data_IF_643559881814
#
_entry.id   IF_643559881814
#
_cell.length_a   1.000
_cell.length_b   1.000
_cell.length_c   1.000
_cell.angle_alpha   90.00
_cell.angle_beta   90.00
_cell.angle_gamma   90.00
#
_symmetry.space_group_name_H-M   'P 1'
#
loop_
_entity.id
_entity.type
_entity.pdbx_description
1 polymer ?
#
# COMPACT_ATOMS: atom_id res chain seq x y z
N UNK A 1 3.30 25.91 11.23
CA UNK A 1 3.37 25.52 12.41
C UNK A 1 1.93 25.07 13.20
N UNK A 2 0.94 25.96 12.78
CA UNK A 2 -0.06 25.63 13.03
C UNK A 2 -0.86 24.43 12.74
N UNK A 3 -0.56 24.37 11.70
CA UNK A 3 -1.51 22.65 10.75
C UNK A 3 -0.55 21.69 11.81
N UNK A 4 0.54 21.60 11.67
CA UNK A 4 1.31 20.31 12.74
C UNK A 4 0.44 20.46 13.89
N UNK A 5 0.57 20.57 14.41
CA UNK A 5 -0.35 21.09 16.03
C UNK A 5 -1.53 20.76 16.49
N UNK A 6 -2.06 20.91 14.95
CA UNK A 6 -3.74 20.21 15.19
C UNK A 6 -3.70 18.96 14.98
N UNK A 7 -3.02 18.34 14.11
CA UNK A 7 -3.22 17.42 12.80
C UNK A 7 -2.21 16.36 13.15
N UNK A 8 -1.25 16.37 14.45
CA UNK A 8 -0.10 15.17 14.85
C UNK A 8 -1.23 14.26 15.75
N UNK A 9 -1.09 12.99 15.33
CA UNK A 9 -1.61 11.60 16.40
C UNK A 9 -1.43 12.32 17.71
N UNK A 10 -2.30 11.22 17.82
CA UNK A 10 -2.07 11.81 19.72
C UNK A 10 -0.95 11.03 20.40
N UNK A 11 -0.50 11.59 21.28
CA UNK A 11 0.95 11.19 22.17
C UNK A 11 0.59 9.68 22.57
N UNK A 12 1.36 8.89 22.06
CA UNK A 12 0.53 7.55 22.03
C UNK A 12 1.41 6.81 23.42
N UNK A 13 0.44 6.18 24.32
CA UNK A 13 1.43 5.44 25.22
C UNK A 13 0.99 4.28 24.29
N UNK A 14 0.68 4.22 23.26
CA UNK A 14 1.17 3.35 21.66
C UNK A 14 2.41 3.95 20.72
N UNK A 15 2.80 4.99 21.15
CA UNK A 15 4.16 5.33 20.47
C UNK A 15 5.24 6.13 21.88
N UNK A 16 6.04 5.15 21.88
CA UNK A 16 6.88 4.87 23.08
C UNK A 16 7.19 6.14 23.41
N UNK A 17 7.56 6.64 24.62
CA UNK A 17 7.96 8.26 25.49
C UNK A 17 9.32 7.86 24.73
N UNK A 18 9.25 9.28 24.01
CA UNK A 18 10.56 9.46 23.07
C UNK A 18 9.54 10.03 21.65
N UNK A 19 8.81 9.53 20.97
CA UNK A 19 7.92 9.59 20.19
C UNK A 19 7.58 11.10 19.59
N UNK A 20 7.08 12.17 20.62
CA UNK A 20 7.12 13.25 19.81
C UNK A 20 8.32 14.69 20.19
N UNK A 21 9.37 14.42 20.83
CA UNK A 21 10.75 14.75 20.90
C UNK A 21 11.62 14.43 19.94
N UNK A 22 11.46 12.69 19.59
CA UNK A 22 12.42 11.94 19.25
C UNK A 22 11.93 11.49 17.92
N UNK A 23 10.63 12.28 16.96
CA UNK A 23 10.46 12.60 15.59
C UNK A 23 9.71 13.66 15.63
N UNK A 24 9.79 14.68 16.33
CA UNK A 24 9.78 15.95 15.86
C UNK A 24 11.74 16.19 15.95
N UNK A 25 12.39 15.81 16.44
CA UNK A 25 13.51 15.60 16.50
C UNK A 25 14.61 14.36 15.75
N UNK A 26 13.38 13.46 15.03
CA UNK A 26 13.70 12.29 14.37
C UNK A 26 13.39 12.73 13.10
N UNK A 27 12.11 13.51 12.95
CA UNK A 27 11.97 14.79 11.59
C UNK A 27 12.84 15.45 11.59
N UNK A 28 13.56 16.14 12.20
CA UNK A 28 14.34 16.99 12.11
C UNK A 28 16.16 16.26 11.87
N UNK A 29 16.19 15.69 12.85
CA UNK A 29 17.38 14.13 12.42
C UNK A 29 17.28 13.32 11.16
N UNK A 30 16.34 12.73 10.57
CA UNK A 30 15.79 12.55 9.60
C UNK A 30 16.10 13.44 8.40
N UNK A 31 16.34 14.58 8.66
CA UNK A 31 17.33 14.99 7.22
C UNK A 31 18.56 14.23 6.79
N UNK A 32 18.29 12.95 6.93
CA UNK A 32 19.00 11.69 6.31
C UNK A 32 18.41 10.41 6.07
N UNK A 33 17.41 10.59 6.14
CA UNK A 33 16.36 8.98 6.46
C UNK A 33 15.86 8.71 4.77
N UNK A 34 15.99 7.47 4.06
CA UNK A 34 15.23 7.12 3.35
C UNK A 34 14.30 6.44 3.31
N UNK A 35 13.55 6.29 2.50
CA UNK A 35 12.36 5.27 2.55
C UNK A 35 12.33 3.87 2.41
N UNK A 36 13.37 3.78 1.22
CA UNK A 36 14.01 1.99 0.96
C UNK A 36 15.86 2.27 0.98
N UNK A 37 16.16 2.04 -0.65
CA UNK A 37 17.34 2.34 -0.56
C UNK A 37 17.84 3.10 -1.22
N UNK A 38 17.06 4.47 -1.95
CA UNK A 38 17.19 5.65 -2.48
C UNK A 38 18.26 5.77 -1.89
N UNK A 39 19.13 6.97 -2.88
CA UNK A 39 20.35 7.81 -2.47
C UNK A 39 19.59 9.32 -1.40
N UNK A 40 20.77 9.33 -0.90
CA UNK A 40 20.32 10.22 0.66
C UNK A 40 20.29 12.00 -0.16
N UNK A 41 19.10 12.82 -0.14
CA UNK A 41 18.86 13.92 -0.61
C UNK A 41 19.02 15.13 0.20
N UNK A 42 18.49 16.38 0.33
CA UNK A 42 18.19 17.31 1.28
C UNK A 42 17.29 18.13 0.97
N UNK A 43 16.29 16.93 0.21
CA UNK A 43 14.81 17.24 -0.38
C UNK A 43 13.64 18.14 0.95
N UNK A 44 13.37 18.19 2.25
CA UNK A 44 13.17 18.88 3.23
C UNK A 44 14.17 20.14 2.61
N UNK A 45 15.06 21.14 2.81
CA UNK A 45 15.34 22.06 2.44
C UNK A 45 14.87 22.68 1.82
N UNK A 46 14.73 21.76 0.31
CA UNK A 46 13.77 22.26 -0.85
C UNK A 46 12.74 22.09 -1.13
N UNK A 47 11.83 21.10 -0.05
CA UNK A 47 10.13 21.04 -0.33
C UNK A 47 9.43 21.94 0.11
N UNK A 48 9.72 21.86 1.53
CA UNK A 48 9.13 22.25 2.58
C UNK A 48 8.83 23.98 2.19
N UNK A 49 9.52 25.04 1.81
CA UNK A 49 9.16 26.17 1.11
C UNK A 49 8.29 26.53 0.49
N UNK A 50 8.33 25.00 -0.30
CA UNK A 50 7.43 25.43 -1.63
C UNK A 50 6.41 24.59 -1.73
N UNK A 51 6.11 23.72 -0.67
CA UNK A 51 4.62 22.69 -0.38
C UNK A 51 4.21 23.56 0.89
N UNK A 52 4.75 24.29 1.82
CA UNK A 52 3.75 25.12 2.96
C UNK A 52 2.88 25.99 2.42
N UNK A 53 3.05 26.64 1.46
CA UNK A 53 1.83 27.30 1.10
C UNK A 53 0.74 26.69 0.14
N UNK A 54 1.50 25.70 -0.60
CA UNK A 54 0.04 24.49 -1.23
C UNK A 54 -1.03 24.33 -0.23
N UNK A 55 -0.34 24.00 1.02
CA UNK A 55 -1.38 22.91 1.91
C UNK A 55 -1.97 23.90 3.10
N UNK A 56 -1.57 25.38 3.17
CA UNK A 56 -1.77 26.17 4.17
C UNK A 56 -3.40 26.31 4.66
N UNK A 57 -4.07 25.95 3.73
CA UNK A 57 -5.67 26.50 4.18
C UNK A 57 -5.83 24.85 4.18
N UNK A 58 -5.66 23.88 4.20
CA UNK A 58 -6.02 22.42 4.00
C UNK A 58 -6.92 22.30 5.13
N UNK A 59 -8.11 21.80 5.09
CA UNK A 59 -8.86 21.50 6.67
C UNK A 59 -8.91 20.13 7.08
N UNK A 60 -7.73 19.23 6.53
CA UNK A 60 -7.09 18.27 7.14
C UNK A 60 -6.42 17.72 6.66
N UNK A 61 -5.17 16.40 7.34
CA UNK A 61 -4.23 15.99 6.70
C UNK A 61 -4.54 14.97 5.02
N UNK A 62 -5.65 14.90 4.84
CA UNK A 62 -5.76 13.61 4.20
C UNK A 62 -6.36 14.64 3.24
N UNK A 63 -6.63 15.96 2.75
CA UNK A 63 -6.99 17.15 1.97
C UNK A 63 -5.40 17.64 1.81
N UNK A 64 -4.71 17.72 2.70
CA UNK A 64 -3.44 18.11 2.83
C UNK A 64 -2.28 17.40 1.61
N UNK A 65 -2.43 16.13 1.90
CA UNK A 65 -2.04 14.88 0.94
C UNK A 65 -2.45 14.92 -0.28
N UNK A 66 -3.63 15.21 -0.57
CA UNK A 66 -4.62 14.98 -1.90
C UNK A 66 -3.81 16.25 -2.78
N UNK A 67 -3.67 17.83 -2.11
CA UNK A 67 -2.93 18.84 -2.73
C UNK A 67 -1.69 18.46 -3.08
N UNK A 68 -0.66 17.55 -2.72
CA UNK A 68 0.64 17.74 -2.95
C UNK A 68 0.43 16.57 -3.87
N UNK A 69 -0.54 15.95 -3.87
CA UNK A 69 -0.46 14.30 -4.99
C UNK A 69 -1.15 15.04 -6.14
N UNK A 70 -2.01 16.59 -6.40
CA UNK A 70 -2.16 16.70 -7.61
C UNK A 70 -1.60 17.74 -8.09
N UNK A 71 -0.49 18.29 -7.05
CA UNK A 71 0.21 19.50 -7.68
C UNK A 71 1.51 19.59 -7.81
N UNK A 72 1.95 19.16 -6.80
CA UNK A 72 3.71 19.18 -7.28
C UNK A 72 4.55 18.37 -8.40
N UNK A 73 3.73 17.44 -8.90
CA UNK A 73 3.83 17.00 -10.31
C UNK A 73 4.54 18.19 -11.41
N UNK A 74 3.30 18.86 -11.50
CA UNK A 74 3.20 20.36 -12.72
C UNK A 74 4.34 21.21 -12.29
N UNK A 75 4.80 20.82 -11.07
CA UNK A 75 6.19 22.14 -10.39
C UNK A 75 7.54 22.12 -11.78
N UNK A 76 7.80 20.61 -11.69
CA UNK A 76 9.19 20.03 -12.78
C UNK A 76 8.81 19.47 -13.78
N UNK A 77 7.55 18.90 -14.10
CA UNK A 77 6.72 18.67 -14.87
C UNK A 77 6.82 16.80 -15.13
N UNK A 78 7.14 16.57 -13.92
CA UNK A 78 7.51 15.20 -13.76
C UNK A 78 5.45 14.11 -13.98
N UNK A 79 6.31 13.20 -14.83
CA UNK A 79 5.15 11.89 -15.02
C UNK A 79 5.87 10.47 -14.72
N UNK A 80 4.81 9.56 -14.42
CA UNK A 80 5.17 8.23 -14.67
C UNK A 80 5.97 7.89 -16.00
N UNK A 81 6.78 7.03 -15.63
CA UNK A 81 7.29 5.93 -16.77
C UNK A 81 7.59 4.80 -15.55
N UNK A 82 7.47 3.59 -16.38
CA UNK A 82 8.00 2.31 -15.89
C UNK A 82 9.25 1.61 -15.79
N UNK A 83 9.68 0.80 -15.11
CA UNK A 83 11.22 0.06 -15.51
C UNK A 83 12.10 0.85 -14.48
N UNK A 84 11.88 1.90 -14.28
CA UNK A 84 13.05 2.85 -13.45
C UNK A 84 13.62 2.69 -12.33
N UNK A 85 13.40 1.35 -11.71
CA UNK A 85 13.65 1.07 -10.17
C UNK A 85 14.68 0.13 -10.34
N UNK A 86 16.17 0.02 -9.80
CA UNK A 86 16.40 1.24 -8.94
C UNK A 86 17.22 2.31 -9.05
N UNK A 87 17.12 3.01 -10.44
CA UNK A 87 18.02 3.80 -11.20
C UNK A 87 17.84 5.24 -11.16
N UNK A 88 16.06 5.63 -10.66
CA UNK A 88 15.39 6.95 -10.77
C UNK A 88 14.55 6.78 -9.06
N UNK A 89 15.58 6.75 -8.07
CA UNK A 89 14.48 6.86 -6.56
C UNK A 89 14.55 8.12 -5.63
N UNK A 90 15.37 8.86 -5.96
CA UNK A 90 15.58 10.02 -4.67
C UNK A 90 14.94 11.04 -5.49
N UNK A 91 14.66 12.28 -4.63
CA UNK A 91 13.49 13.40 -5.15
C UNK A 91 14.57 14.48 -6.48
N UNK A 92 15.67 14.45 -6.17
CA UNK A 92 16.98 14.65 -6.71
C UNK A 92 16.72 14.18 -8.14
N UNK A 93 16.99 12.90 -8.01
CA UNK A 93 17.35 12.05 -9.04
C UNK A 93 15.79 12.59 -10.28
N UNK A 94 14.58 12.38 -9.42
CA UNK A 94 12.89 12.34 -10.08
C UNK A 94 13.47 13.59 -10.76
N UNK A 95 13.72 14.67 -10.24
CA UNK A 95 13.35 16.06 -10.90
C UNK A 95 14.32 16.44 -11.92
N UNK A 96 15.96 15.85 -11.99
CA UNK A 96 16.68 15.89 -13.07
C UNK A 96 16.42 15.37 -14.23
N UNK A 97 15.59 13.94 -13.99
CA UNK A 97 14.77 13.08 -15.20
C UNK A 97 13.74 13.34 -15.51
N UNK A 98 12.62 14.16 -14.69
CA UNK A 98 11.47 14.64 -14.53
C UNK A 98 10.21 13.60 -15.29
N UNK A 99 10.87 12.36 -14.33
CA UNK A 99 10.02 10.89 -14.96
C UNK A 99 10.55 10.10 -13.71
N UNK A 100 9.70 9.16 -12.90
CA UNK A 100 10.09 8.15 -12.43
C UNK A 100 9.05 7.17 -12.36
N UNK A 101 9.31 5.56 -11.72
CA UNK A 101 8.56 4.78 -11.90
C UNK A 101 7.68 4.94 -10.64
N UNK A 102 6.83 3.88 -10.35
CA UNK A 102 5.87 3.83 -8.95
C UNK A 102 6.55 4.04 -7.73
N UNK A 103 7.92 3.43 -7.63
CA UNK A 103 8.94 3.59 -6.40
C UNK A 103 8.84 4.89 -6.25
N UNK A 104 9.42 5.90 -7.26
CA UNK A 104 10.40 7.00 -7.49
C UNK A 104 9.35 7.90 -6.98
N UNK A 105 8.07 8.04 -7.83
CA UNK A 105 7.02 8.61 -7.24
C UNK A 105 6.61 8.51 -6.04
N UNK A 106 6.52 7.07 -5.37
CA UNK A 106 6.07 7.25 -4.39
C UNK A 106 7.06 7.56 -2.66
N UNK A 107 8.44 7.81 -3.04
CA UNK A 107 9.27 8.05 -2.29
C UNK A 107 9.01 9.79 -2.53
N UNK A 108 9.20 10.03 -3.59
CA UNK A 108 8.94 12.04 -3.92
C UNK A 108 7.33 12.08 -3.00
N UNK A 109 6.37 11.57 -3.51
CA UNK A 109 5.15 11.66 -2.43
C UNK A 109 4.85 11.73 -1.11
N UNK A 110 6.57 10.71 -0.02
CA UNK A 110 6.14 10.46 0.71
C UNK A 110 7.25 11.82 1.57
N UNK A 111 7.94 11.89 0.67
CA UNK A 111 9.10 13.28 1.41
C UNK A 111 8.57 14.60 1.32
N UNK A 112 7.39 14.81 0.52
CA UNK A 112 6.42 15.92 0.03
C UNK A 112 5.74 16.24 0.92
N UNK A 113 5.16 14.93 1.33
CA UNK A 113 3.82 15.28 2.53
C UNK A 113 4.83 15.13 4.27
N UNK A 114 5.88 14.38 4.45
CA UNK A 114 7.05 15.01 5.40
C UNK A 114 7.68 16.23 5.38
N UNK A 115 7.57 17.00 4.14
CA UNK A 115 8.37 17.88 4.55
C UNK A 115 7.58 18.96 4.96
N UNK A 116 6.38 18.84 4.83
CA UNK A 116 5.53 19.81 5.16
C UNK A 116 4.69 19.23 6.85
N UNK A 117 5.05 18.12 7.42
CA UNK A 117 4.74 17.52 8.47
C UNK A 117 3.88 16.68 8.54
N UNK A 118 3.24 16.40 7.26
CA UNK A 118 2.44 14.82 7.19
C UNK A 118 2.71 13.25 7.33
N UNK A 119 2.28 12.46 7.89
CA UNK A 119 2.88 11.09 8.77
C UNK A 119 2.79 10.39 7.25
N UNK A 120 3.73 10.00 6.68
CA UNK A 120 3.86 9.22 5.56
C UNK A 120 4.78 8.26 5.10
N UNK A 121 4.52 6.88 4.17
CA UNK A 121 5.40 5.80 4.38
C UNK A 121 5.13 5.43 2.62
N UNK A 122 6.21 5.01 2.01
CA UNK A 122 6.04 3.99 1.45
C UNK A 122 5.67 2.78 1.15
N UNK A 123 4.87 1.74 0.59
CA UNK A 123 4.15 0.72 1.14
C UNK A 123 4.31 0.22 0.08
N UNK A 124 4.36 -1.26 -0.50
CA UNK A 124 4.10 -1.89 -1.28
C UNK A 124 4.20 -3.57 -1.01
N UNK A 125 3.80 -4.45 -2.46
CA UNK A 125 4.17 -5.56 -2.80
C UNK A 125 5.43 -5.98 -3.44
N UNK A 126 6.68 -6.73 -3.13
CA UNK A 126 7.47 -7.52 -4.21
C UNK A 126 6.93 -8.10 -5.25
N UNK A 127 5.55 -8.85 -5.27
CA UNK A 127 5.09 -9.60 -6.59
C UNK A 127 3.40 -9.28 -6.02
N UNK A 128 3.00 -9.19 -6.55
CA UNK A 128 1.65 -9.62 -6.58
C UNK A 128 0.46 -10.94 -6.99
N UNK A 129 -0.22 -11.19 -6.42
CA UNK A 129 -0.43 -13.23 -6.73
C UNK A 129 -1.34 -12.79 -7.88
N UNK A 130 -1.09 -13.94 -8.82
CA UNK A 130 -1.91 -13.35 -10.18
C UNK A 130 -3.16 -14.09 -9.85
N UNK A 131 -4.30 -13.67 -10.60
CA UNK A 131 -5.81 -14.52 -10.46
C UNK A 131 -6.05 -15.90 -10.32
N UNK A 132 -5.41 -16.64 -10.64
CA UNK A 132 -5.48 -18.22 -10.38
C UNK A 132 -5.13 -18.08 -8.97
N UNK A 133 -4.00 -17.80 -8.34
CA UNK A 133 -3.62 -18.11 -7.17
C UNK A 133 -4.32 -17.01 -5.93
N UNK A 134 -4.86 -16.00 -6.25
CA UNK A 134 -5.86 -15.23 -5.71
C UNK A 134 -7.32 -16.11 -5.74
N UNK A 135 -7.76 -16.64 -6.71
CA UNK A 135 -9.18 -17.81 -6.94
C UNK A 135 -8.87 -18.96 -5.78
N UNK A 136 -7.32 -19.60 -5.58
CA UNK A 136 -7.25 -20.69 -4.87
C UNK A 136 -7.06 -19.91 -3.88
N UNK A 137 -6.67 -19.45 -3.06
CA UNK A 137 -6.62 -18.62 -1.69
C UNK A 137 -7.87 -17.87 -1.23
N UNK A 138 -8.52 -17.86 -1.97
CA UNK A 138 -10.02 -17.15 -1.85
C UNK A 138 -10.94 -18.44 -1.51
N UNK A 139 -10.58 -19.78 -2.36
CA UNK A 139 -11.21 -21.25 -1.71
C UNK A 139 -10.83 -21.17 -0.90
N UNK A 140 -9.32 -21.36 -0.19
CA UNK A 140 -8.89 -21.97 0.68
C UNK A 140 -9.28 -21.19 1.91
N UNK A 141 -9.53 -20.33 2.10
CA UNK A 141 -10.04 -19.14 3.15
C UNK A 141 -11.62 -19.24 3.83
N UNK A 142 -12.20 -19.40 2.27
CA UNK A 142 -13.85 -19.78 2.43
C UNK A 142 -13.67 -21.28 3.50
N UNK A 143 -12.94 -22.42 3.22
CA UNK A 143 -13.08 -23.55 3.02
C UNK A 143 -12.44 -23.43 4.90
N UNK A 144 -11.62 -23.16 5.19
CA UNK A 144 -11.06 -23.03 6.37
C UNK A 144 -12.42 -22.29 7.38
N UNK A 145 -13.04 -21.23 6.93
CA UNK A 145 -14.01 -20.38 7.84
C UNK A 145 -15.35 -21.24 8.05
N UNK A 146 -15.50 -22.47 6.93
CA UNK A 146 -16.70 -23.42 6.89
C UNK A 146 -16.29 -24.25 8.43
N UNK A 147 -14.92 -24.72 8.52
CA UNK A 147 -14.23 -25.62 8.66
C UNK A 147 -14.58 -25.34 10.27
N UNK A 148 -14.06 -23.82 10.63
CA UNK A 148 -13.91 -23.64 11.84
C UNK A 148 -15.59 -23.15 12.43
N UNK A 149 -16.31 -22.72 12.01
CA UNK A 149 -17.89 -22.91 12.09
C UNK A 149 -18.71 -23.94 12.54
N UNK A 150 -17.78 -25.24 11.53
CA UNK A 150 -18.32 -26.41 12.08
C UNK A 150 -17.73 -26.78 13.28
N UNK A 151 -16.80 -26.47 13.82
CA UNK A 151 -15.76 -26.79 14.93
C UNK A 151 -17.11 -26.12 16.09
N UNK A 152 -17.10 -25.20 15.72
CA UNK A 152 -17.40 -24.05 16.67
C UNK A 152 -19.30 -24.37 17.05
N UNK A 153 -19.78 -24.96 15.99
CA UNK A 153 -20.94 -25.47 16.38
C UNK A 153 -20.95 -26.99 16.87
N UNK A 154 -20.05 -27.75 16.88
CA UNK A 154 -19.26 -28.75 17.32
C UNK A 154 -19.23 -28.83 18.77
N UNK A 155 -18.60 -27.58 18.78
CA UNK A 155 -18.46 -27.40 20.81
C UNK A 155 -19.25 -26.58 21.57
N UNK A 156 -20.09 -26.21 20.77
CA UNK A 156 -21.10 -25.26 21.31
C UNK A 156 -22.45 -26.50 21.37
N UNK A 157 -22.37 -27.64 20.61
CA UNK A 157 -23.27 -28.50 20.46
C UNK A 157 -23.38 -29.87 21.91
N UNK A 158 -22.96 -29.42 23.35
CA UNK A 158 -23.52 -30.58 24.40
C UNK A 158 -24.57 -31.31 24.83
N UNK A 159 -24.09 -32.90 24.44
CA UNK A 159 -25.03 -33.61 24.58
C UNK A 159 -26.39 -33.89 23.57
N UNK A 160 -25.75 -34.19 22.48
CA UNK A 160 -27.51 -35.11 21.13
C UNK A 160 -26.95 -35.87 20.98
N UNK A 161 -27.51 -37.34 21.27
CA UNK A 161 -27.64 -38.57 20.91
C UNK A 161 -27.25 -38.93 19.10
N UNK A 162 -25.91 -39.38 19.05
CA UNK A 162 -25.59 -40.43 18.00
C UNK A 162 -26.58 -41.13 17.57
N UNK A 163 -27.25 -41.02 16.46
CA UNK A 163 -28.32 -41.64 15.31
C UNK A 163 -27.33 -41.56 13.97
N UNK A 164 -27.19 -42.89 13.78
CA UNK A 164 -26.36 -43.84 12.65
C UNK A 164 -27.24 -43.54 11.15
N UNK A 165 -26.76 -42.75 10.70
CA UNK A 165 -27.76 -42.46 9.45
C UNK A 165 -26.73 -42.80 8.37
N UNK A 166 -26.60 -44.06 7.73
CA UNK A 166 -25.50 -44.56 6.64
C UNK A 166 -26.97 -43.94 5.41
N UNK A 167 -26.41 -42.81 4.85
CA UNK A 167 -26.85 -41.90 3.81
C UNK A 167 -26.23 -41.70 2.67
N UNK A 168 -25.84 -42.37 2.01
CA UNK A 168 -25.53 -41.87 0.67
C UNK A 168 -24.81 -40.34 0.23
N UNK A 169 -23.63 -40.36 0.05
CA UNK A 169 -22.97 -39.38 -1.08
C UNK A 169 -23.44 -39.20 -2.55
N UNK A 170 -24.05 -38.37 -2.78
CA UNK A 170 -24.69 -38.04 -3.98
C UNK A 170 -24.96 -36.79 -4.33
N UNK A 171 -23.98 -36.08 -5.44
CA UNK A 171 -24.02 -35.07 -5.89
C UNK A 171 -22.83 -33.59 -5.83
N UNK A 172 -22.46 -34.07 -6.92
CA UNK A 172 -21.05 -33.03 -7.40
C UNK A 172 -21.28 -33.24 -8.78
N UNK A 173 -22.71 -33.28 -9.69
CA UNK A 173 -22.44 -33.13 -10.89
C UNK A 173 -21.98 -31.63 -11.57
N UNK A 174 -20.65 -31.79 -12.55
CA UNK A 174 -20.51 -30.33 -13.32
C UNK A 174 -21.61 -29.78 -13.85
N UNK A 175 -21.65 -28.28 -14.00
CA UNK A 175 -22.85 -27.63 -14.98
C UNK A 175 -21.34 -26.76 -15.47
N UNK A 176 -21.19 -26.87 -16.65
CA UNK A 176 -20.24 -26.24 -17.49
C UNK A 176 -21.63 -24.73 -18.33
N UNK A 177 -21.10 -23.91 -18.87
CA UNK A 177 -21.47 -22.78 -19.36
C UNK A 177 -22.56 -21.78 -18.91
N UNK A 178 -21.62 -20.70 -18.36
CA UNK A 178 -22.53 -19.39 -18.42
C UNK A 178 -21.74 -18.30 -18.94
N UNK A 179 -22.23 -17.36 -19.80
CA UNK A 179 -21.83 -16.62 -20.39
C UNK A 179 -20.51 -15.42 -19.91
N UNK A 180 -19.27 -15.21 -19.96
CA UNK A 180 -18.61 -14.16 -20.07
C UNK A 180 -19.63 -12.47 -20.53
N UNK A 181 -19.23 -11.58 -19.06
CA UNK A 181 -20.49 -10.45 -19.72
C UNK A 181 -18.68 -9.63 -20.19
N UNK A 182 -18.86 -8.93 -21.62
CA UNK A 182 -18.14 -8.32 -22.41
C UNK A 182 -18.98 -7.21 -22.27
N UNK A 183 -18.07 -6.31 -21.84
CA UNK A 183 -18.37 -4.73 -22.76
C UNK A 183 -19.11 -3.32 -21.76
N UNK A 184 -19.06 -2.20 -21.64
CA UNK A 184 -17.95 -1.65 -22.02
C UNK A 184 -17.78 -0.47 -21.42
N UNK A 185 -16.54 0.56 -21.13
CA UNK A 185 -16.35 2.01 -21.15
C UNK A 185 -15.02 2.67 -21.15
N UNK A 186 -13.96 2.31 -21.31
CA UNK A 186 -12.84 3.03 -21.82
C UNK A 186 -12.00 2.90 -22.46
N UNK A 187 -11.73 3.61 -23.98
CA UNK A 187 -10.94 3.47 -25.19
C UNK A 187 -9.57 3.19 -25.35
N UNK A 188 -9.37 2.69 -26.28
CA UNK A 188 -8.38 2.96 -26.95
C UNK A 188 -6.65 2.21 -26.16
N UNK A 189 -6.37 1.00 -26.45
CA UNK A 189 -4.81 0.48 -27.11
C UNK A 189 -5.31 -1.04 -27.61
N UNK A 190 -4.76 -0.83 -28.85
CA UNK A 190 -5.00 -1.68 -29.86
C UNK A 190 -4.01 -3.15 -29.05
N UNK A 191 -4.65 -4.20 -29.19
CA UNK A 191 -4.45 -5.71 -29.12
C UNK A 191 -3.84 -5.45 -30.37
N UNK A 192 -2.46 -6.04 -30.56
CA UNK A 192 -1.94 -6.82 -31.87
C UNK A 192 -0.06 -7.12 -30.97
N UNK A 193 -0.06 -7.91 -30.53
CA UNK A 193 1.43 -8.40 -30.03
C UNK A 193 1.29 -9.44 -29.21
N UNK A 194 1.25 -10.66 -29.21
CA UNK A 194 1.27 -11.97 -28.54
C UNK A 194 2.50 -11.96 -27.99
N UNK A 195 2.62 -11.55 -26.48
CA UNK A 195 3.53 -12.19 -25.74
C UNK A 195 2.88 -11.98 -24.56
N UNK A 196 2.57 -13.13 -23.78
CA UNK A 196 1.67 -13.38 -22.32
C UNK A 196 2.45 -13.05 -21.38
N UNK A 197 3.05 -11.92 -21.15
CA UNK A 197 3.26 -11.77 -19.91
C UNK A 197 2.73 -10.29 -18.87
N UNK A 198 1.02 -10.18 -19.14
CA UNK A 198 0.67 -9.31 -17.98
C UNK A 198 1.14 -9.53 -16.64
N UNK A 199 1.95 -9.77 -16.72
CA UNK A 199 2.24 -9.99 -14.74
C UNK A 199 2.40 -8.99 -13.90
N UNK A 200 1.49 -8.47 -13.11
CA UNK A 200 1.21 -7.64 -12.38
C UNK A 200 2.44 -7.87 -11.67
N UNK A 201 3.79 -7.64 -12.03
CA UNK A 201 5.21 -7.79 -11.06
C UNK A 201 4.70 -6.32 -9.74
N UNK A 202 5.72 -6.42 -9.09
CA UNK A 202 6.04 -5.52 -7.94
C UNK A 202 5.17 -4.22 -7.86
N UNK A 203 5.17 -3.89 -7.23
CA UNK A 203 4.08 -2.61 -7.16
C UNK A 203 4.71 -1.46 -6.10
N UNK A 204 4.89 0.02 -5.66
CA UNK A 204 4.88 1.01 -4.88
C UNK A 204 4.02 1.48 -4.45
N UNK A 205 3.62 2.52 -3.34
CA UNK A 205 2.51 3.07 -3.42
C UNK A 205 2.61 3.89 -1.73
N UNK A 206 2.19 4.97 -1.65
CA UNK A 206 2.21 5.60 -0.40
C UNK A 206 1.03 5.19 0.78
N UNK A 207 1.21 5.00 1.68
CA UNK A 207 0.55 5.00 2.83
C UNK A 207 0.43 6.71 3.60
N UNK A 208 -0.68 7.05 3.61
CA UNK A 208 -0.60 8.58 4.57
C UNK A 208 -1.60 8.41 5.92
N UNK A 209 -1.13 8.99 7.50
CA UNK A 209 -1.33 8.94 8.25
C UNK A 209 -3.08 9.83 8.44
N UNK A 210 -4.23 9.41 8.35
CA UNK A 210 -5.32 10.26 8.07
C UNK A 210 -5.93 11.18 9.19
N UNK A 211 -5.15 11.02 10.58
CA UNK A 211 -5.64 11.34 11.90
C UNK A 211 -6.18 9.96 12.82
N UNK A 212 -6.53 9.21 12.42
CA UNK A 212 -7.14 8.16 12.42
C UNK A 212 -6.85 6.57 12.30
N UNK A 213 -5.98 6.52 10.87
CA UNK A 213 -6.03 5.02 10.47
C UNK A 213 -5.08 5.33 8.93
N UNK A 214 -4.25 4.33 8.77
CA UNK A 214 -3.25 4.40 7.42
C UNK A 214 -3.94 4.29 5.97
N UNK A 215 -4.24 5.26 5.84
CA UNK A 215 -5.00 5.56 4.28
C UNK A 215 -3.81 4.87 3.47
N UNK A 216 -4.13 4.55 2.15
CA UNK A 216 -3.20 4.82 1.10
C UNK A 216 -3.63 5.64 -0.39
N UNK A 217 -3.02 5.79 -1.02
CA UNK A 217 -2.94 6.28 -2.70
C UNK A 217 -1.77 6.13 -3.95
N UNK A 218 -2.13 6.00 -4.67
CA UNK A 218 -0.95 5.85 -5.45
C UNK A 218 -0.22 7.51 -6.12
N UNK A 219 1.02 7.45 -6.06
CA UNK A 219 1.92 8.57 -6.55
C UNK A 219 1.53 9.29 -7.96
N UNK A 220 0.75 10.52 -7.88
CA UNK A 220 0.20 10.97 -9.23
C UNK A 220 -1.17 10.58 -9.92
N UNK A 221 -1.45 9.57 -8.88
CA UNK A 221 -3.02 8.55 -8.94
C UNK A 221 -4.17 9.25 -8.30
N UNK A 222 -4.42 10.39 -8.35
CA UNK A 222 -5.74 11.01 -7.29
C UNK A 222 -6.53 10.59 -7.87
N UNK A 223 -6.77 10.59 -6.96
CA UNK A 223 -8.80 10.00 -6.65
C UNK A 223 -9.17 11.48 -5.67
N UNK A 224 -9.73 12.37 -6.66
CA UNK A 224 -10.73 13.37 -5.98
C UNK A 224 -11.98 12.66 -5.11
N UNK A 225 -12.88 11.49 -4.81
CA UNK A 225 -13.25 10.54 -4.03
C UNK A 225 -12.56 10.44 -2.24
N UNK A 226 -11.14 10.51 -2.41
CA UNK A 226 -10.41 10.47 -1.12
C UNK A 226 -9.57 9.32 -1.60
N UNK A 227 -8.61 8.52 -0.44
CA UNK A 227 -8.06 7.92 -0.41
C UNK A 227 -8.74 6.37 -0.28
N UNK A 228 -7.72 5.04 -0.14
CA UNK A 228 -8.22 4.03 -0.18
C UNK A 228 -8.84 3.39 -1.71
N UNK A 229 -9.42 4.26 -3.23
CA UNK A 229 -9.67 4.30 -4.14
C UNK A 229 -8.27 4.13 -5.21
N UNK A 230 -8.01 3.21 -5.48
CA UNK A 230 -6.46 2.75 -6.66
C UNK A 230 -7.13 1.61 -7.42
N UNK A 231 -6.39 1.52 -8.37
CA UNK A 231 -6.56 0.64 -9.21
C UNK A 231 -6.01 -0.82 -8.27
N UNK A 232 -5.42 -0.94 -7.57
CA UNK A 232 -4.56 -1.97 -6.77
C UNK A 232 -6.07 -2.80 -5.46
N UNK A 233 -6.64 -1.62 -5.19
CA UNK A 233 -7.86 -2.08 -4.00
C UNK A 233 -8.99 -2.12 -4.53
N UNK A 234 -9.88 -2.91 -4.73
CA UNK A 234 -9.84 -3.86 -3.80
C UNK A 234 -8.80 -5.03 -4.22
N UNK A 235 -8.39 -5.34 -5.13
CA UNK A 235 -7.39 -6.48 -6.05
C UNK A 235 -6.49 -5.84 -6.85
N UNK A 236 -5.49 -5.98 -6.20
CA UNK A 236 -4.98 -7.82 -6.30
C UNK A 236 -4.57 -7.59 -4.88
N UNK A 237 -4.48 -6.50 -4.03
CA UNK A 237 -4.40 -6.24 -2.50
C UNK A 237 -5.17 -7.13 -1.67
N UNK A 238 -6.54 -7.24 -1.80
CA UNK A 238 -7.32 -8.29 -1.01
C UNK A 238 -6.71 -9.96 -1.14
N UNK A 239 -6.33 -10.07 -1.81
CA UNK A 239 -5.59 -11.44 -2.79
C UNK A 239 -4.66 -11.51 -1.66
N UNK A 240 -3.70 -10.94 -1.37
CA UNK A 240 -2.20 -11.24 -0.63
C UNK A 240 -2.17 -11.42 0.84
N UNK A 241 -1.05 -12.74 1.32
CA UNK A 241 -0.99 -13.02 1.87
C UNK A 241 0.20 -12.65 3.03
N UNK A 242 -0.65 -12.42 4.21
CA UNK A 242 0.73 -12.29 5.31
C UNK A 242 1.35 -13.10 5.49
N UNK A 243 2.46 -12.37 6.29
CA UNK A 243 4.16 -13.10 6.48
C UNK A 243 4.45 -13.89 5.13
N UNK A 244 3.58 -13.70 3.93
CA UNK A 244 4.92 -14.34 2.38
C UNK A 244 5.73 -13.06 2.17
N UNK A 245 6.72 -13.45 2.20
CA UNK A 245 7.93 -13.29 1.78
C UNK A 245 7.90 -12.53 0.24
N UNK A 246 7.23 -13.08 -0.33
CA UNK A 246 6.75 -12.77 -1.83
C UNK A 246 5.77 -12.19 -2.24
N UNK A 247 4.41 -12.22 -1.62
CA UNK A 247 2.84 -12.26 -1.65
C UNK A 247 2.93 -11.09 -0.43
N UNK A 248 3.33 -10.55 0.89
CA UNK A 248 2.77 -9.68 1.60
C UNK A 248 3.05 -8.20 0.87
N UNK A 249 1.85 -7.07 1.87
CA UNK A 249 2.04 -5.82 1.48
C UNK A 249 3.32 -5.47 2.64
N UNK A 250 4.19 -5.04 2.07
CA UNK A 250 5.38 -4.28 3.22
C UNK A 250 5.26 -2.53 3.48
N UNK A 251 5.28 -1.62 4.76
CA UNK A 251 5.46 -0.39 4.65
C UNK A 251 6.43 0.13 5.40
N UNK A 252 7.33 0.70 4.66
CA UNK A 252 8.67 1.06 4.83
C UNK A 252 8.99 1.97 6.84
N UNK A 253 9.64 1.43 7.41
CA UNK A 253 9.79 1.64 9.11
C UNK A 253 11.04 2.36 9.08
N UNK A 254 11.16 3.18 10.15
CA UNK A 254 12.27 4.23 10.38
C UNK A 254 12.64 3.55 11.78
N UNK A 255 12.12 2.57 12.57
CA UNK A 255 12.66 1.92 14.07
C UNK A 255 12.83 0.31 13.33
N UNK A 256 13.73 -0.29 13.77
CA UNK A 256 13.85 -1.76 13.47
C UNK A 256 12.63 -2.32 13.99
N UNK A 257 11.91 -3.14 13.18
CA UNK A 257 10.90 -4.06 13.23
C UNK A 257 10.96 -5.53 13.49
N UNK A 258 12.42 -5.51 12.85
CA UNK A 258 12.26 -7.52 12.99
C UNK A 258 12.19 -7.76 11.71
N UNK A 259 11.42 -6.84 10.77
CA UNK A 259 11.09 -7.22 9.46
C UNK A 259 11.92 -6.43 8.38
N UNK A 260 12.19 -7.04 7.31
CA UNK A 260 12.84 -6.13 6.30
C UNK A 260 11.76 -6.05 5.13
N UNK A 261 11.89 -4.52 4.26
CA UNK A 261 11.34 -4.60 3.33
C UNK A 261 11.68 -5.17 1.91
N UNK A 262 10.76 -6.06 1.32
CA UNK A 262 11.38 -6.97 0.38
C UNK A 262 11.29 -6.29 -0.75
N UNK A 263 13.15 -5.87 -1.45
CA UNK A 263 12.94 -4.84 -2.32
C UNK A 263 13.18 -5.64 -3.69
N UNK A 264 12.22 -5.53 -4.67
CA UNK A 264 11.72 -6.19 -5.79
C UNK A 264 13.08 -6.63 -6.95
N UNK A 265 13.71 -5.01 -6.54
CA UNK A 265 14.97 -5.22 -7.20
C UNK A 265 16.18 -5.52 -6.79
N UNK A 266 16.56 -5.78 -4.94
CA UNK A 266 17.16 -6.33 -4.92
C UNK A 266 17.50 -7.25 -3.11
N UNK A 267 16.47 -8.40 -3.59
CA UNK A 267 15.96 -9.37 -2.46
C UNK A 267 16.86 -9.96 -1.39
N UNK A 268 18.47 -9.51 -1.38
CA UNK A 268 19.05 -9.96 -0.17
C UNK A 268 19.33 -8.77 0.43
N UNK A 269 18.75 -7.47 0.40
CA UNK A 269 18.82 -6.16 1.42
C UNK A 269 18.08 -6.64 2.58
N UNK A 270 18.26 -6.41 3.49
CA UNK A 270 17.40 -7.24 4.85
C UNK A 270 17.69 -5.60 5.72
N UNK A 271 18.46 -4.65 5.69
CA UNK A 271 18.39 -3.51 6.51
C UNK A 271 17.47 -2.24 6.19
N UNK A 272 16.91 -2.32 4.94
CA UNK A 272 15.56 -1.47 5.18
C UNK A 272 14.30 -2.14 6.05
N UNK A 273 13.60 -1.21 6.86
CA UNK A 273 13.09 -1.81 8.02
C UNK A 273 11.77 -1.75 7.48
N UNK A 274 10.63 -2.40 7.39
CA UNK A 274 8.95 -2.83 6.75
C UNK A 274 8.35 -3.18 8.13
N UNK A 275 6.98 -3.16 8.45
CA UNK A 275 6.32 -3.90 8.83
C UNK A 275 5.24 -4.64 7.84
N UNK A 276 5.13 -5.74 8.15
CA UNK A 276 3.74 -6.51 7.53
C UNK A 276 2.83 -5.82 7.40
N UNK A 277 1.91 -5.25 6.51
CA UNK A 277 0.67 -4.47 6.50
C UNK A 277 -0.32 -5.30 6.16
N UNK A 278 -0.44 -6.12 5.46
CA UNK A 278 -1.45 -6.83 4.72
C UNK A 278 -2.87 -7.11 5.51
N UNK A 279 -2.28 -7.41 6.85
CA UNK A 279 -3.84 -7.85 7.07
C UNK A 279 -4.79 -6.49 7.44
N UNK A 280 -4.12 -4.74 6.94
CA UNK A 280 -4.93 -3.75 6.97
C UNK A 280 -5.54 -3.98 5.86
N UNK A 281 -4.61 -4.50 4.60
CA UNK A 281 -5.22 -4.84 3.32
C UNK A 281 -6.69 -5.18 3.08
N UNK A 282 -6.52 -6.54 4.13
CA UNK A 282 -6.96 -7.56 3.97
C UNK A 282 -8.55 -6.96 4.89
N UNK A 283 -8.67 -6.29 6.03
CA UNK A 283 -9.69 -6.02 6.53
C UNK A 283 -10.07 -4.29 6.12
N UNK A 284 -9.57 -3.60 5.58
CA UNK A 284 -9.63 -2.31 4.88
C UNK A 284 -10.96 -2.85 4.20
N UNK A 285 -12.25 -1.67 4.52
CA UNK A 285 -13.48 -1.17 4.28
C UNK A 285 -13.30 -0.85 2.50
N UNK A 286 -14.04 -1.38 1.14
CA UNK A 286 -14.21 -0.89 -0.14
C UNK A 286 -15.04 0.31 0.32
N UNK A 287 -14.34 1.36 -0.52
CA UNK A 287 -15.18 2.23 -0.06
C UNK A 287 -15.93 2.87 -1.05
#
# INVERSE_FOLDING_TARGET
MNFLRRHLPPVDEHLPRGFLEETVTLAIKARRATSLDEPRDKWRSLMMPLFSPLVENASSITEAAQILNRDIWKIWGIHFVPGQTPAIMSPSQVIQAGFASCTGLSIFLVDACRSVGIPARVAGTPDWLNWQQQQATARRRRMAQVAEAAVAEFDSGGNGKRQSDKGVLNGLARRDGGPRPTAFGAGLINNDDDDDDDDVHNHNWVEVWDGRDWSFTGAAELDARGFNRTWFFPQPAKGQIPHDRLHSIFASSYMPTGTSFTLAWNWNVTWVQAVDVTENYLHAKVP
#
